data_IF_492627977318
#
_entry.id   IF_492627977318
#
_cell.length_a   1.000
_cell.length_b   1.000
_cell.length_c   1.000
_cell.angle_alpha   90.00
_cell.angle_beta   90.00
_cell.angle_gamma   90.00
#
_symmetry.space_group_name_H-M   'P 1'
#
loop_
_entity.id
_entity.type
_entity.pdbx_description
1 polymer ?
#
# COMPACT_ATOMS: atom_id res chain seq x y z
N UNK A 1 16.09 50.19 -24.43
CA UNK A 1 16.50 49.20 -23.20
C UNK A 1 15.18 49.31 -22.33
N UNK A 2 14.38 48.36 -22.20
CA UNK A 2 12.56 48.21 -21.55
C UNK A 2 12.73 46.61 -21.71
N UNK A 3 13.80 45.80 -21.59
CA UNK A 3 13.74 44.25 -21.44
C UNK A 3 13.80 44.40 -20.04
N UNK A 4 12.92 43.86 -19.08
CA UNK A 4 13.22 43.68 -17.45
C UNK A 4 12.23 43.98 -16.82
N UNK A 5 11.38 42.90 -16.19
CA UNK A 5 9.99 42.74 -14.99
C UNK A 5 8.72 42.38 -15.57
N UNK A 6 9.04 41.64 -16.54
CA UNK A 6 7.94 40.89 -16.22
C UNK A 6 8.19 39.43 -16.22
N UNK A 7 9.08 39.39 -15.09
CA UNK A 7 8.97 37.57 -14.23
C UNK A 7 7.63 37.60 -13.65
N UNK A 8 6.77 37.22 -14.44
CA UNK A 8 5.58 36.73 -13.76
C UNK A 8 5.51 35.88 -13.14
N UNK A 9 5.57 35.89 -11.76
CA UNK A 9 5.68 35.30 -10.27
C UNK A 9 4.90 33.83 -10.28
N UNK A 10 5.60 32.95 -11.05
CA UNK A 10 4.04 31.49 -11.27
C UNK A 10 4.08 31.24 -9.40
N UNK A 11 2.97 31.94 -9.26
CA UNK A 11 2.76 31.56 -7.72
C UNK A 11 1.98 30.11 -7.39
N UNK A 12 3.37 29.18 -6.58
CA UNK A 12 2.40 28.09 -6.48
C UNK A 12 1.56 27.74 -5.67
N UNK A 13 0.57 27.55 -6.07
CA UNK A 13 -1.19 27.40 -5.38
C UNK A 13 -0.32 26.04 -4.38
N UNK A 14 -0.36 26.21 -3.14
CA UNK A 14 -0.02 25.23 -2.39
C UNK A 14 -1.99 24.33 -2.40
N UNK A 15 -1.75 23.32 -2.91
CA UNK A 15 -2.63 22.74 -3.06
C UNK A 15 -3.27 22.11 -1.78
N UNK A 16 -4.39 22.88 -1.16
CA UNK A 16 -4.69 22.28 0.72
C UNK A 16 -5.56 20.80 0.06
N UNK A 17 -5.55 19.86 0.46
CA UNK A 17 -5.54 18.25 0.43
C UNK A 17 -7.30 18.67 0.94
N UNK A 18 -8.13 18.07 1.06
CA UNK A 18 -9.66 18.23 1.83
C UNK A 18 -9.27 16.84 2.81
N UNK A 19 -9.77 16.96 4.05
CA UNK A 19 -10.08 16.19 5.22
C UNK A 19 -10.20 14.36 4.77
N UNK A 20 -11.40 14.59 3.97
CA UNK A 20 -11.81 13.16 3.06
C UNK A 20 -10.79 12.80 2.66
N UNK A 21 -10.26 13.31 1.77
CA UNK A 21 -8.92 12.56 1.31
C UNK A 21 -8.00 11.68 1.55
N UNK A 22 -7.49 12.04 3.07
CA UNK A 22 -6.71 11.96 3.77
C UNK A 22 -7.40 10.63 4.63
N UNK A 23 -8.64 10.98 5.12
CA UNK A 23 -9.41 9.68 5.77
C UNK A 23 -9.07 8.44 4.80
N UNK A 24 -9.82 8.82 3.71
CA UNK A 24 -9.83 7.44 2.40
C UNK A 24 -8.55 7.24 2.30
N UNK A 25 -6.99 7.94 2.19
CA UNK A 25 -5.95 7.45 1.82
C UNK A 25 -5.10 6.33 3.40
N UNK A 26 -5.49 7.00 4.42
CA UNK A 26 -5.60 6.39 5.50
C UNK A 26 -6.46 4.84 5.59
N UNK A 27 -7.48 4.80 5.02
CA UNK A 27 -8.29 3.27 5.21
C UNK A 27 -7.61 2.70 4.37
N UNK A 28 -7.44 3.28 2.73
CA UNK A 28 -6.68 2.49 1.61
C UNK A 28 -5.70 1.45 1.78
N UNK A 29 -4.72 2.46 2.89
CA UNK A 29 -3.49 1.70 3.16
C UNK A 29 -3.39 0.79 4.11
N UNK A 30 -4.37 1.30 5.39
CA UNK A 30 -4.52 0.25 6.47
C UNK A 30 -5.32 -1.00 5.51
N UNK A 31 -6.08 -0.94 4.98
CA UNK A 31 -6.84 -2.05 4.22
C UNK A 31 -5.24 -2.94 3.46
N UNK A 32 -4.77 -2.50 2.85
CA UNK A 32 -3.98 -2.85 1.75
C UNK A 32 -3.16 -3.08 2.52
N UNK A 33 -2.10 -3.07 3.82
CA UNK A 33 -1.45 -3.35 4.73
C UNK A 33 -1.93 -4.57 5.54
N UNK A 34 -3.68 -4.75 5.78
CA UNK A 34 -4.19 -5.95 6.39
C UNK A 34 -4.58 -6.99 6.08
N UNK A 35 -4.15 -6.62 4.37
CA UNK A 35 -4.42 -7.98 3.23
C UNK A 35 -3.69 -8.41 2.98
N UNK A 36 -1.97 -7.78 3.03
CA UNK A 36 -0.76 -8.29 2.50
C UNK A 36 -0.51 -9.06 4.05
N UNK A 37 -0.54 -8.56 4.94
CA UNK A 37 -0.57 -9.43 6.66
C UNK A 37 -1.14 -10.32 6.62
N UNK A 38 -2.50 -10.40 5.79
CA UNK A 38 -3.04 -11.90 6.43
C UNK A 38 -2.84 -12.51 5.36
N UNK A 39 -2.13 -12.14 4.09
CA UNK A 39 -1.45 -13.29 3.12
C UNK A 39 -0.18 -14.18 3.75
N UNK A 40 0.91 -12.88 4.23
CA UNK A 40 2.17 -13.26 4.86
C UNK A 40 2.31 -14.61 6.02
N UNK A 41 0.85 -14.26 6.61
CA UNK A 41 0.62 -14.73 7.79
C UNK A 41 0.30 -16.33 7.79
N UNK A 42 -0.73 -16.32 6.89
CA UNK A 42 -1.44 -17.54 6.63
C UNK A 42 -0.11 -18.93 6.99
N UNK A 43 0.65 -19.16 5.95
CA UNK A 43 1.69 -20.12 5.71
C UNK A 43 2.37 -20.03 7.18
N UNK A 44 2.33 -19.26 7.87
CA UNK A 44 3.36 -19.08 9.32
C UNK A 44 2.26 -19.50 10.38
N UNK A 45 0.97 -19.38 9.84
CA UNK A 45 0.00 -20.06 10.89
C UNK A 45 -0.49 -21.52 10.65
N UNK A 46 0.07 -21.85 9.54
CA UNK A 46 -0.32 -23.53 9.27
C UNK A 46 0.66 -24.49 9.70
N UNK A 47 1.86 -23.96 9.80
CA UNK A 47 3.27 -24.44 9.99
C UNK A 47 3.45 -24.25 11.67
N UNK A 48 3.21 -23.68 12.23
CA UNK A 48 3.46 -23.18 13.50
C UNK A 48 2.40 -23.48 14.78
N UNK A 49 1.31 -23.11 14.35
CA UNK A 49 0.19 -23.85 15.15
C UNK A 49 -0.62 -24.83 14.45
N UNK A 50 -0.87 -24.90 13.49
CA UNK A 50 -1.34 -26.37 12.70
C UNK A 50 -0.46 -27.10 12.44
N UNK A 51 1.05 -27.42 12.62
CA UNK A 51 2.15 -28.14 12.60
C UNK A 51 1.57 -28.78 11.14
N UNK A 52 1.23 -27.95 10.37
CA UNK A 52 1.25 -28.14 8.95
C UNK A 52 2.76 -28.69 8.18
N UNK A 53 2.98 -29.37 7.47
CA UNK A 53 4.06 -29.90 6.80
C UNK A 53 4.61 -28.28 6.04
N UNK A 54 5.85 -28.27 5.52
CA UNK A 54 6.46 -26.88 4.68
C UNK A 54 5.84 -27.59 2.89
N UNK A 55 6.16 -28.93 3.24
CA UNK A 55 5.92 -29.45 1.77
C UNK A 55 4.49 -29.31 1.47
N UNK A 56 3.64 -29.49 2.49
CA UNK A 56 2.03 -29.24 2.09
C UNK A 56 1.49 -27.67 2.08
N UNK A 57 2.66 -27.00 2.63
CA UNK A 57 1.76 -25.01 2.46
C UNK A 57 2.79 -25.02 0.88
N UNK A 58 3.72 -25.26 0.32
CA UNK A 58 4.59 -24.89 -0.33
C UNK A 58 3.38 -25.10 -1.76
N UNK A 59 3.10 -26.90 -1.56
CA UNK A 59 2.10 -27.47 -2.52
C UNK A 59 0.65 -26.37 -2.39
N UNK A 60 0.05 -26.00 -1.38
CA UNK A 60 -0.92 -25.20 -1.40
C UNK A 60 -0.44 -24.08 -2.29
N UNK A 61 -0.09 -23.02 -1.74
CA UNK A 61 0.46 -21.97 -1.96
C UNK A 61 1.29 -22.14 -3.53
N UNK A 62 1.45 -23.00 -4.37
CA UNK A 62 1.88 -23.31 -5.64
C UNK A 62 0.72 -23.79 -6.40
N UNK A 63 -0.14 -23.95 -6.12
CA UNK A 63 -1.34 -24.45 -6.54
C UNK A 63 -3.00 -23.34 -6.47
N UNK A 64 -2.21 -22.02 -5.36
CA UNK A 64 -2.92 -21.40 -5.17
C UNK A 64 -2.45 -19.78 -6.74
N UNK A 65 -1.51 -19.82 -6.60
CA UNK A 65 -0.30 -18.97 -8.11
C UNK A 65 -0.84 -19.63 -9.40
N UNK A 66 -0.42 -20.26 -9.43
CA UNK A 66 -0.52 -20.91 -10.73
C UNK A 66 -1.64 -20.86 -11.44
#
# INVERSE_FOLDING_TARGET
>A
MKQLETAETTRTRLVTIPAGIWALGFVSLLMDVSSEMTHALLPVYLVTVMAASMVTVGTIEGIAEA
#
